data_IF_628156099584
#
_entry.id   IF_628156099584
#
_cell.length_a   1.000
_cell.length_b   1.000
_cell.length_c   1.000
_cell.angle_alpha   90.00
_cell.angle_beta   90.00
_cell.angle_gamma   90.00
#
_symmetry.space_group_name_H-M   'P 1'
#
loop_
_entity.id
_entity.type
_entity.pdbx_description
1 polymer ?
#
# COMPACT_ATOMS: atom_id res chain seq x y z
N UNK A 1 21.11 61.25 -31.43
CA UNK A 1 20.81 60.76 -32.01
C UNK A 1 20.91 59.42 -32.21
N UNK A 2 20.06 58.92 -32.83
CA UNK A 2 19.33 57.52 -32.91
C UNK A 2 19.76 56.57 -34.32
N UNK A 3 20.30 56.04 -34.25
CA UNK A 3 20.17 55.02 -35.61
C UNK A 3 19.40 53.59 -35.03
N UNK A 4 18.76 53.31 -35.75
CA UNK A 4 17.62 52.14 -35.25
C UNK A 4 18.40 50.80 -36.49
N UNK A 5 18.53 49.93 -36.14
CA UNK A 5 19.17 48.82 -37.18
C UNK A 5 18.10 47.41 -37.40
N UNK A 6 17.20 47.81 -38.52
CA UNK A 6 16.61 46.58 -38.66
C UNK A 6 17.20 45.17 -39.39
N UNK A 7 16.25 44.63 -38.13
CA UNK A 7 16.68 42.53 -38.94
C UNK A 7 16.18 42.28 -39.87
N UNK A 8 16.43 42.26 -41.59
CA UNK A 8 15.52 41.12 -42.21
C UNK A 8 15.57 40.27 -41.45
N UNK A 9 14.13 39.05 -41.91
CA UNK A 9 13.90 37.85 -41.33
C UNK A 9 13.86 36.90 -42.69
N UNK A 10 14.90 36.45 -42.83
CA UNK A 10 14.81 35.68 -44.38
C UNK A 10 14.08 34.22 -44.76
N UNK A 11 12.89 33.82 -44.57
CA UNK A 11 12.02 32.67 -44.86
C UNK A 11 12.80 32.00 -45.86
N UNK A 12 13.45 31.09 -45.75
CA UNK A 12 13.71 29.79 -46.62
C UNK A 12 13.03 28.64 -46.96
N UNK A 13 11.81 28.71 -47.77
CA UNK A 13 11.23 27.70 -48.13
C UNK A 13 12.01 26.64 -48.76
N UNK A 14 12.03 25.62 -47.97
CA UNK A 14 12.23 23.94 -48.66
C UNK A 14 10.79 23.30 -49.26
N UNK A 15 10.64 23.08 -50.22
CA UNK A 15 10.29 22.25 -51.62
C UNK A 15 11.28 20.70 -51.37
N UNK A 16 10.31 19.94 -50.28
CA UNK A 16 11.34 18.69 -50.64
C UNK A 16 10.03 17.27 -51.73
N UNK A 17 10.81 17.27 -52.78
CA UNK A 17 10.39 16.02 -53.61
C UNK A 17 10.01 14.72 -53.21
N UNK A 18 8.94 14.50 -53.94
CA UNK A 18 7.92 12.99 -53.12
C UNK A 18 8.93 12.10 -53.90
N UNK A 19 9.10 11.27 -53.49
CA UNK A 19 10.18 10.02 -53.81
C UNK A 19 8.80 9.13 -53.25
N UNK A 20 8.65 8.16 -53.90
CA UNK A 20 7.58 6.85 -54.07
C UNK A 20 8.51 5.55 -53.12
N UNK A 21 8.68 5.57 -52.21
CA UNK A 21 8.70 4.15 -51.02
C UNK A 21 7.66 3.21 -50.80
N UNK A 22 7.83 1.75 -51.27
CA UNK A 22 6.95 0.76 -51.50
C UNK A 22 6.48 0.39 -49.44
N UNK A 23 5.36 0.54 -49.23
CA UNK A 23 4.11 -0.05 -48.44
C UNK A 23 4.84 -1.35 -47.87
N UNK A 24 5.51 -1.20 -46.94
CA UNK A 24 5.64 -2.43 -45.71
C UNK A 24 4.51 -2.49 -44.94
N UNK A 25 3.36 -3.50 -45.19
CA UNK A 25 2.15 -3.14 -44.10
C UNK A 25 2.74 -3.34 -42.88
N UNK A 26 2.39 -2.07 -42.16
CA UNK A 26 2.58 -2.66 -40.19
C UNK A 26 1.53 -2.97 -40.58
N UNK A 27 1.48 -4.86 -39.36
CA UNK A 27 0.38 -5.29 -38.97
C UNK A 27 0.22 -4.77 -37.60
N UNK A 28 -0.75 -4.42 -37.27
CA UNK A 28 -1.42 -3.39 -36.11
C UNK A 28 -1.94 -5.14 -35.71
N UNK A 29 -1.08 -5.40 -34.46
CA UNK A 29 -1.97 -6.26 -33.61
C UNK A 29 -2.80 -5.43 -32.82
N UNK A 30 -4.54 -5.60 -32.94
CA UNK A 30 -5.52 -5.00 -32.17
C UNK A 30 -5.74 -6.01 -30.94
N UNK A 31 -4.77 -5.15 -29.93
CA UNK A 31 -5.30 -5.62 -28.35
C UNK A 31 -6.40 -6.01 -28.40
N UNK A 32 -7.24 -6.68 -28.21
CA UNK A 32 -8.47 -6.94 -27.99
C UNK A 32 -9.14 -6.37 -26.74
N UNK A 33 -10.37 -5.72 -26.67
CA UNK A 33 -10.21 -4.97 -25.42
C UNK A 33 -10.54 -5.97 -24.55
N UNK A 34 -9.94 -5.94 -22.87
CA UNK A 34 -10.37 -6.94 -21.78
C UNK A 34 -11.90 -7.08 -22.18
N UNK A 35 -12.33 -8.17 -21.93
CA UNK A 35 -13.42 -8.75 -21.89
C UNK A 35 -14.05 -8.40 -20.17
N UNK A 36 -15.05 -7.35 -20.20
CA UNK A 36 -15.91 -7.27 -18.44
C UNK A 36 -15.66 -8.61 -18.03
N UNK A 37 -15.35 -9.09 -16.57
CA UNK A 37 -15.25 -10.35 -15.73
C UNK A 37 -16.29 -10.10 -15.47
N UNK A 38 -17.70 -10.92 -16.03
CA UNK A 38 -18.76 -11.35 -15.72
C UNK A 38 -18.97 -11.76 -13.94
N UNK A 39 -19.14 -10.59 -13.03
CA UNK A 39 -19.39 -10.50 -11.25
C UNK A 39 -20.41 -11.65 -11.38
N UNK A 40 -21.37 -12.30 -12.18
CA UNK A 40 -22.65 -13.16 -11.96
C UNK A 40 -22.51 -14.13 -11.77
N UNK A 41 -21.31 -14.89 -12.05
CA UNK A 41 -21.19 -16.22 -12.07
C UNK A 41 -20.67 -16.95 -11.00
N UNK A 42 -20.20 -15.94 -9.51
CA UNK A 42 -19.75 -16.85 -9.00
C UNK A 42 -20.89 -16.94 -7.92
N UNK A 43 -20.69 -18.52 -7.61
CA UNK A 43 -21.67 -18.86 -6.61
C UNK A 43 -21.99 -18.02 -5.19
N UNK A 44 -23.10 -17.53 -4.91
CA UNK A 44 -23.04 -17.13 -4.02
C UNK A 44 -22.40 -17.58 -2.41
N UNK A 45 -21.57 -17.21 -1.67
CA UNK A 45 -20.94 -17.21 -0.68
C UNK A 45 -22.23 -17.19 0.33
N UNK A 46 -22.00 -18.65 1.26
CA UNK A 46 -23.57 -19.40 2.33
C UNK A 46 -22.23 -18.43 3.60
N UNK A 47 -21.03 -17.95 3.67
CA UNK A 47 -20.67 -17.57 5.32
C UNK A 47 -21.22 -16.12 5.65
N UNK A 48 -21.26 -16.31 6.86
CA UNK A 48 -21.87 -14.74 7.45
C UNK A 48 -20.47 -13.86 7.44
N UNK A 49 -20.32 -12.49 7.25
CA UNK A 49 -19.59 -11.88 6.83
C UNK A 49 -18.14 -11.80 8.14
N UNK A 50 -17.16 -11.95 7.63
CA UNK A 50 -15.86 -11.79 8.71
C UNK A 50 -15.98 -10.65 9.77
N UNK A 51 -15.81 -11.53 11.05
CA UNK A 51 -15.75 -10.55 12.14
C UNK A 51 -14.93 -9.49 12.28
N UNK A 52 -14.25 -8.37 12.15
CA UNK A 52 -13.82 -7.20 12.59
C UNK A 52 -13.76 -6.40 13.77
N UNK A 53 -13.42 -6.53 14.56
CA UNK A 53 -13.03 -5.81 15.82
C UNK A 53 -12.47 -3.87 15.99
N UNK A 54 -13.57 -3.14 14.92
CA UNK A 54 -12.97 -2.01 14.61
C UNK A 54 -12.44 -1.39 16.45
N UNK A 55 -13.00 -1.63 17.04
CA UNK A 55 -13.04 -0.46 18.52
C UNK A 55 -11.42 -0.96 19.17
N UNK A 56 -11.30 -2.26 18.89
CA UNK A 56 -10.00 -2.90 19.26
C UNK A 56 -8.63 -2.16 18.58
N UNK A 57 -8.84 -2.22 17.18
CA UNK A 57 -8.43 -1.78 16.15
C UNK A 57 -8.03 -0.43 16.42
N UNK A 58 -9.14 0.90 16.59
CA UNK A 58 -8.93 2.00 17.14
C UNK A 58 -8.52 2.26 18.56
N UNK A 59 -8.11 1.24 19.34
CA UNK A 59 -7.55 1.14 20.59
C UNK A 59 -6.12 0.98 20.18
N UNK A 60 -5.62 0.03 19.44
CA UNK A 60 -4.50 0.13 19.15
C UNK A 60 -3.92 1.41 18.15
N UNK A 61 -4.80 1.90 17.46
CA UNK A 61 -4.16 3.15 16.61
C UNK A 61 -4.17 3.91 18.01
N UNK A 62 -4.69 4.25 18.93
CA UNK A 62 -4.43 5.33 20.29
C UNK A 62 -3.16 4.99 21.03
N UNK A 63 -2.75 3.94 21.24
CA UNK A 63 -1.92 2.99 21.72
C UNK A 63 -0.42 3.44 20.57
N UNK A 64 -0.78 2.78 19.51
CA UNK A 64 0.97 3.56 18.76
C UNK A 64 1.21 5.53 19.20
N UNK A 65 0.09 5.88 18.42
CA UNK A 65 0.09 7.28 18.77
C UNK A 65 0.67 8.10 20.21
N UNK A 66 0.39 7.29 20.76
CA UNK A 66 0.91 7.73 22.57
C UNK A 66 2.46 7.08 22.13
N UNK A 67 3.20 6.89 21.66
CA UNK A 67 4.83 7.08 21.70
C UNK A 67 4.68 8.46 20.92
N UNK A 68 4.06 9.10 20.19
CA UNK A 68 4.45 10.11 19.68
C UNK A 68 5.33 9.72 18.14
N UNK A 69 6.01 10.75 17.83
CA UNK A 69 6.73 10.85 16.49
C UNK A 69 7.72 9.72 16.69
N UNK A 70 7.46 8.75 15.64
CA UNK A 70 8.62 7.31 15.44
C UNK A 70 9.43 7.05 14.31
N UNK A 71 10.07 8.27 13.53
CA UNK A 71 10.95 8.18 12.52
C UNK A 71 11.77 7.04 12.55
N UNK A 72 12.18 6.30 11.64
CA UNK A 72 13.70 5.62 11.95
C UNK A 72 14.55 5.57 12.80
N UNK A 73 15.04 4.81 13.33
CA UNK A 73 16.21 4.64 14.52
C UNK A 73 15.57 5.60 15.61
N UNK A 74 14.67 6.93 15.94
CA UNK A 74 14.11 6.95 16.97
C UNK A 74 14.18 6.07 18.23
N UNK A 75 13.85 6.59 19.48
CA UNK A 75 13.46 5.80 20.89
C UNK A 75 11.98 5.22 20.65
N UNK A 76 11.19 6.20 20.40
CA UNK A 76 9.74 6.20 19.79
C UNK A 76 9.48 4.82 18.71
N UNK A 77 10.56 4.39 17.89
CA UNK A 77 10.29 3.87 16.69
C UNK A 77 10.65 2.57 17.28
N UNK A 78 11.64 2.26 18.22
CA UNK A 78 12.27 0.89 18.48
C UNK A 78 10.74 0.35 20.35
N UNK A 79 10.12 1.32 20.42
CA UNK A 79 8.43 0.80 21.15
C UNK A 79 7.38 0.53 20.23
N UNK A 80 7.63 1.19 19.34
CA UNK A 80 6.50 0.80 18.53
C UNK A 80 7.07 -0.47 17.97
N UNK A 81 8.15 -0.75 17.69
CA UNK A 81 8.34 -2.36 17.36
C UNK A 81 8.82 -3.53 18.45
N UNK A 82 8.78 -2.88 19.87
CA UNK A 82 8.88 -3.75 20.73
C UNK A 82 7.13 -3.87 21.19
N UNK A 83 6.09 -3.12 20.94
CA UNK A 83 4.80 -2.80 20.94
C UNK A 83 4.22 -4.00 20.21
N UNK A 84 4.71 -3.82 18.59
CA UNK A 84 4.19 -4.71 17.95
C UNK A 84 4.19 -5.99 17.92
N UNK A 85 5.75 -6.38 18.43
CA UNK A 85 6.37 -7.86 18.54
C UNK A 85 5.78 -8.78 20.13
N UNK A 86 5.32 -7.56 20.79
CA UNK A 86 4.61 -7.99 21.84
C UNK A 86 3.30 -8.66 21.92
N UNK A 87 2.10 -8.26 20.95
CA UNK A 87 1.18 -8.52 20.40
C UNK A 87 1.22 -9.99 19.66
N UNK A 88 2.25 -10.02 18.58
CA UNK A 88 2.60 -11.03 18.15
C UNK A 88 2.87 -12.33 19.04
N UNK A 89 2.78 -12.21 20.35
CA UNK A 89 4.02 -12.84 21.22
C UNK A 89 2.88 -14.48 21.07
N UNK A 90 3.74 -15.73 20.66
CA UNK A 90 3.11 -17.05 20.19
C UNK A 90 2.74 -17.12 18.73
N UNK A 91 2.66 -16.05 17.91
CA UNK A 91 3.04 -16.73 16.43
C UNK A 91 4.72 -16.68 15.61
N UNK A 92 4.35 -17.11 14.66
CA UNK A 92 5.41 -17.64 13.72
C UNK A 92 6.09 -16.35 12.95
N UNK A 93 7.02 -16.09 13.94
CA UNK A 93 7.37 -14.09 13.06
C UNK A 93 8.92 -14.38 12.32
N UNK A 94 9.02 -13.75 11.30
CA UNK A 94 10.46 -13.29 11.05
C UNK A 94 10.64 -11.54 11.53
N UNK A 95 12.04 -11.27 11.73
CA UNK A 95 12.14 -10.09 11.93
C UNK A 95 13.28 -9.70 10.67
N UNK A 96 13.21 -9.42 9.77
CA UNK A 96 14.11 -8.62 8.56
C UNK A 96 15.06 -7.46 8.67
N UNK A 97 16.09 -7.62 9.23
CA UNK A 97 16.75 -6.52 10.24
C UNK A 97 18.11 -5.92 9.34
N UNK A 98 18.53 -4.91 8.64
CA UNK A 98 19.68 -4.61 8.29
C UNK A 98 19.65 -2.86 8.58
N UNK A 99 20.68 -2.16 7.92
CA UNK A 99 21.29 -0.99 8.15
C UNK A 99 20.96 -0.47 6.74
N UNK A 100 20.27 1.28 6.67
CA UNK A 100 20.24 1.90 5.57
C UNK A 100 21.40 3.15 5.75
N UNK A 101 21.57 3.56 4.33
CA UNK A 101 22.86 4.42 4.53
C UNK A 101 22.09 6.06 3.58
N UNK A 102 21.11 6.78 4.39
CA UNK A 102 20.56 7.95 3.38
C UNK A 102 21.39 8.96 3.52
N UNK A 103 21.48 10.04 3.19
CA UNK A 103 22.52 11.32 3.80
C UNK A 103 22.29 11.42 4.71
N UNK A 104 21.18 11.65 5.64
CA UNK A 104 21.25 11.91 7.19
C UNK A 104 21.69 10.91 7.73
N UNK A 105 22.41 9.82 7.63
CA UNK A 105 23.36 8.90 8.59
C UNK A 105 23.08 7.95 8.37
N UNK A 106 23.11 7.02 9.43
CA UNK A 106 23.11 4.95 9.12
C UNK A 106 21.70 5.20 10.22
N UNK A 107 20.55 4.07 9.93
CA UNK A 107 19.51 3.93 10.76
C UNK A 107 19.47 2.29 10.70
N UNK A 108 19.07 1.70 11.37
CA UNK A 108 18.97 0.61 11.67
C UNK A 108 17.20 0.10 10.91
N UNK A 109 16.78 -0.82 10.36
CA UNK A 109 15.49 -0.64 9.96
C UNK A 109 14.95 -2.58 9.97
N UNK A 110 13.97 -2.71 10.33
CA UNK A 110 13.35 -3.74 10.62
C UNK A 110 11.88 -4.09 10.46
N UNK A 111 11.81 -5.04 9.19
CA UNK A 111 10.49 -4.86 8.69
C UNK A 111 10.50 -6.76 9.85
N UNK A 112 8.48 -6.45 10.21
CA UNK A 112 8.07 -7.78 10.76
C UNK A 112 7.13 -8.31 10.01
N UNK A 113 7.53 -9.84 10.00
CA UNK A 113 6.55 -10.73 9.28
C UNK A 113 5.97 -11.85 10.68
N UNK A 114 5.04 -11.57 10.72
CA UNK A 114 4.14 -12.46 10.92
C UNK A 114 3.03 -13.64 10.10
N UNK A 115 3.64 -15.07 10.40
CA UNK A 115 3.10 -15.78 9.72
C UNK A 115 2.22 -16.63 9.84
N UNK A 116 1.14 -17.03 9.12
CA UNK A 116 -0.64 -17.73 9.54
C UNK A 116 -0.48 -18.60 8.59
N UNK A 117 0.25 -20.29 8.95
CA UNK A 117 0.61 -21.29 7.83
C UNK A 117 -1.19 -21.89 6.73
N UNK A 118 -1.30 -21.49 6.01
CA UNK A 118 -2.42 -22.42 5.09
C UNK A 118 -2.20 -23.61 4.98
N UNK A 119 -3.16 -24.64 4.40
CA UNK A 119 -3.63 -25.63 3.98
C UNK A 119 -2.83 -25.92 2.22
N UNK A 120 -2.68 -24.85 1.53
CA UNK A 120 -2.86 -24.42 0.24
C UNK A 120 -1.05 -24.08 0.15
N UNK A 121 -0.68 -24.02 -1.37
CA UNK A 121 0.70 -23.48 -1.10
C UNK A 121 0.52 -22.25 -2.19
N UNK A 122 1.54 -21.51 -1.61
CA UNK A 122 1.43 -19.97 -2.02
C UNK A 122 0.97 -18.95 -0.29
N UNK A 123 1.14 -17.45 -0.72
CA UNK A 123 1.12 -16.50 0.47
C UNK A 123 0.33 -15.80 -0.07
N UNK A 124 -0.58 -14.96 0.68
CA UNK A 124 -1.00 -13.85 0.50
C UNK A 124 -0.52 -12.75 1.61
N UNK A 125 -0.08 -12.02 1.46
CA UNK A 125 0.89 -10.75 1.92
C UNK A 125 -0.56 -9.42 1.99
N UNK A 126 -0.48 -9.13 3.54
CA UNK A 126 -1.32 -7.69 3.71
C UNK A 126 0.07 -6.89 4.62
N UNK A 127 -0.02 -5.92 4.02
CA UNK A 127 1.39 -4.74 4.88
C UNK A 127 0.80 -3.55 4.95
N UNK A 128 1.40 -3.38 6.26
CA UNK A 128 1.58 -1.75 6.02
C UNK A 128 2.90 -0.96 7.08
N UNK A 129 3.37 0.33 6.98
CA UNK A 129 4.35 0.76 7.36
C UNK A 129 4.06 0.71 8.88
N UNK A 130 5.45 1.25 9.70
CA UNK A 130 4.93 1.63 11.10
C UNK A 130 5.13 2.82 11.26
N UNK A 131 6.70 3.39 10.91
CA UNK A 131 7.22 4.00 11.10
C UNK A 131 6.73 5.79 10.79
N UNK A 132 6.89 6.65 10.88
CA UNK A 132 6.50 8.32 10.66
C UNK A 132 7.90 8.98 9.65
N UNK A 133 6.96 9.86 9.41
CA UNK A 133 7.89 10.84 8.59
C UNK A 133 8.88 11.36 8.85
N UNK A 134 10.31 11.13 8.53
CA UNK A 134 11.64 12.04 8.97
C UNK A 134 11.75 13.27 9.02
N UNK A 135 11.54 13.72 8.02
CA UNK A 135 11.33 15.67 8.28
C UNK A 135 10.49 16.38 9.09
N UNK A 136 9.56 15.65 9.57
CA UNK A 136 8.43 15.92 10.74
C UNK A 136 8.94 15.10 12.20
N UNK A 137 10.18 15.08 12.24
CA UNK A 137 10.44 14.41 13.58
C UNK A 137 10.90 15.23 14.92
N UNK A 138 10.69 16.14 14.46
CA UNK A 138 10.94 17.35 15.62
C UNK A 138 9.73 18.21 15.68
N UNK A 139 8.50 17.75 15.24
CA UNK A 139 7.17 18.25 15.37
C UNK A 139 6.07 17.36 16.10
N UNK A 140 4.91 17.69 16.27
CA UNK A 140 3.83 17.05 17.01
C UNK A 140 3.07 16.00 16.01
N UNK A 141 4.32 15.92 15.31
CA UNK A 141 3.33 14.71 14.06
C UNK A 141 3.18 13.42 14.36
N UNK A 142 2.37 12.91 14.51
CA UNK A 142 2.40 11.36 14.97
C UNK A 142 1.87 10.31 14.34
N UNK A 143 1.18 10.97 12.54
CA UNK A 143 1.24 9.98 11.90
C UNK A 143 -0.69 9.13 11.94
N UNK A 144 -1.70 9.61 12.25
CA UNK A 144 -2.29 8.56 13.00
C UNK A 144 -2.99 7.90 11.87
N UNK A 145 -3.10 8.28 11.06
CA UNK A 145 -3.66 8.02 9.71
C UNK A 145 -2.71 7.09 8.71
N UNK A 146 -1.24 7.88 9.07
CA UNK A 146 -0.39 8.00 8.05
C UNK A 146 0.16 6.82 9.07
N UNK A 147 0.58 5.19 8.85
CA UNK A 147 1.05 4.31 9.34
C UNK A 147 0.36 3.93 10.42
N UNK A 148 -0.15 4.48 11.41
CA UNK A 148 -0.43 4.11 12.51
C UNK A 148 -1.88 3.22 12.60
N UNK A 149 -3.28 3.85 11.49
CA UNK A 149 -4.24 3.49 11.16
C UNK A 149 -4.02 1.93 10.85
N UNK A 150 -3.04 2.05 9.70
CA UNK A 150 -2.93 0.42 9.09
C UNK A 150 -2.24 -0.65 9.70
N UNK A 151 -1.33 -0.86 10.83
CA UNK A 151 -0.61 -1.39 11.22
C UNK A 151 -1.35 -1.53 12.53
N UNK A 152 -2.09 -0.77 12.98
CA UNK A 152 -3.65 -0.66 14.20
C UNK A 152 -4.43 -2.11 13.26
N UNK A 153 -4.61 -1.81 12.21
CA UNK A 153 -5.33 -2.75 11.57
C UNK A 153 -4.99 -4.43 11.26
N UNK A 154 -3.80 -4.33 10.80
CA UNK A 154 -3.18 -5.23 11.09
C UNK A 154 -2.78 -6.59 12.61
N UNK A 155 -2.70 -5.23 13.19
CA UNK A 155 -2.78 -6.33 14.99
C UNK A 155 -4.28 -6.72 15.00
N UNK A 156 -5.18 -6.10 14.56
CA UNK A 156 -6.33 -6.90 14.68
C UNK A 156 -6.76 -7.82 13.88
N UNK A 157 -5.86 -7.64 12.58
CA UNK A 157 -5.71 -9.13 12.02
C UNK A 157 -5.28 -10.36 12.21
N UNK A 158 -4.13 -10.00 12.97
CA UNK A 158 -3.43 -11.23 13.97
C UNK A 158 -4.08 -11.31 14.99
N UNK A 159 -4.65 -10.80 15.84
CA UNK A 159 -5.62 -11.42 16.46
C UNK A 159 -6.77 -12.32 16.04
N UNK A 160 -7.02 -11.99 14.62
CA UNK A 160 -8.32 -12.82 14.23
C UNK A 160 -7.54 -14.25 13.93
N UNK A 161 -6.40 -14.17 13.31
CA UNK A 161 -5.98 -15.63 12.46
C UNK A 161 -4.95 -16.29 13.53
N UNK A 162 -4.81 -15.89 15.29
CA UNK A 162 -3.68 -16.76 15.93
C UNK A 162 -4.37 -17.81 16.51
N UNK A 163 -3.89 -18.76 16.10
CA UNK A 163 -4.58 -20.19 16.91
C UNK A 163 -5.13 -20.56 15.65
N UNK A 164 -5.35 -20.19 14.54
CA UNK A 164 -6.25 -20.24 13.54
C UNK A 164 -5.61 -21.33 12.57
N UNK A 165 -5.98 -22.70 12.25
CA UNK A 165 -5.90 -23.40 11.25
C UNK A 165 -6.48 -22.66 9.97
N UNK A 166 -5.67 -22.33 8.98
CA UNK A 166 -6.35 -21.79 7.78
C UNK A 166 -6.52 -22.88 6.88
N UNK A 167 -7.53 -22.63 6.13
CA UNK A 167 -8.16 -23.59 4.95
C UNK A 167 -7.93 -22.95 3.68
N UNK A 168 -6.75 -22.46 3.30
CA UNK A 168 -6.17 -21.70 2.08
C UNK A 168 -5.00 -21.68 1.84
N UNK A 169 -4.46 -20.58 1.88
CA UNK A 169 -3.19 -19.77 1.43
C UNK A 169 -2.75 -19.50 2.55
N UNK A 170 -1.41 -19.64 2.86
CA UNK A 170 -0.89 -19.16 4.17
C UNK A 170 -1.36 -17.62 3.90
N UNK A 171 -1.41 -16.97 5.24
CA UNK A 171 -1.63 -14.87 5.46
C UNK A 171 -0.01 -14.44 6.19
N UNK A 172 0.57 -13.87 5.29
CA UNK A 172 1.39 -12.83 6.12
C UNK A 172 1.43 -11.56 6.25
N UNK A 173 1.35 -11.29 7.19
CA UNK A 173 1.12 -9.83 7.98
C UNK A 173 2.88 -9.19 7.82
N UNK A 174 2.95 -8.43 7.21
CA UNK A 174 4.04 -7.28 6.58
C UNK A 174 4.01 -6.22 7.67
N UNK A 175 4.40 -5.96 8.62
CA UNK A 175 4.48 -4.42 9.32
C UNK A 175 5.85 -3.89 8.92
N UNK A 176 6.44 -3.17 7.51
CA UNK A 176 7.20 -3.01 6.63
C UNK A 176 8.13 -1.64 7.17
N UNK A 177 9.16 -1.43 7.59
CA UNK A 177 9.74 -0.28 8.56
C UNK A 177 10.68 1.14 7.04
N UNK A 178 10.93 1.63 7.48
CA UNK A 178 11.26 3.29 6.42
C UNK A 178 10.80 3.12 5.62
N UNK A 179 9.18 2.98 5.57
CA UNK A 179 8.36 3.96 3.93
C UNK A 179 8.78 4.85 3.70
N UNK A 180 8.88 5.59 4.24
CA UNK A 180 8.55 7.27 4.70
C UNK A 180 9.49 7.75 4.13
N UNK A 181 9.44 8.66 3.51
CA UNK A 181 10.83 9.27 2.92
C UNK A 181 11.79 10.61 3.78
N UNK A 182 12.86 10.29 3.62
CA UNK A 182 14.01 11.26 4.71
C UNK A 182 13.89 12.69 3.90
N UNK A 183 12.83 12.52 3.15
CA UNK A 183 12.93 14.45 2.26
C UNK A 183 11.34 14.55 1.90
N UNK A 184 11.24 16.12 2.51
CA UNK A 184 10.17 17.09 1.85
C UNK A 184 10.60 17.71 0.50
N UNK A 185 9.98 17.88 -0.32
CA UNK A 185 9.13 16.82 -1.13
C UNK A 185 9.57 15.96 -0.70
N UNK A 186 8.57 14.77 -1.23
CA UNK A 186 8.69 12.88 -1.40
C UNK A 186 10.01 12.86 -2.06
N UNK A 187 10.83 12.13 -1.82
CA UNK A 187 12.10 11.63 -2.75
C UNK A 187 12.26 10.21 -2.67
N UNK A 188 11.71 9.70 -3.70
CA UNK A 188 11.68 8.37 -4.81
C UNK A 188 12.67 7.61 -3.86
N UNK A 189 13.96 7.72 -4.17
CA UNK A 189 15.25 7.49 -3.81
C UNK A 189 15.77 6.96 -2.34
N UNK A 190 14.69 8.11 -1.55
CA UNK A 190 15.38 8.50 0.09
C UNK A 190 13.62 7.82 0.85
N UNK A 191 13.13 6.50 0.32
CA UNK A 191 11.90 6.34 0.95
C UNK A 191 11.95 4.65 0.57
N UNK A 192 10.64 4.15 1.13
CA UNK A 192 9.91 2.73 0.76
C UNK A 192 11.57 1.82 1.35
N UNK A 193 12.64 2.10 2.25
CA UNK A 193 13.70 1.15 2.49
C UNK A 193 13.64 -0.33 2.70
N UNK A 194 12.22 -0.37 3.37
CA UNK A 194 12.07 -1.98 4.19
C UNK A 194 11.87 -2.67 3.34
N UNK A 195 10.78 -2.20 2.00
CA UNK A 195 10.07 -3.31 1.36
C UNK A 195 10.97 -3.45 0.03
N UNK A 196 11.80 -2.39 -0.11
CA UNK A 196 13.08 -2.39 -1.43
C UNK A 196 13.28 -3.77 -1.28
N UNK A 197 14.14 -3.72 0.19
CA UNK A 197 15.26 -5.28 0.73
C UNK A 197 14.61 -6.07 0.63
N UNK A 198 13.37 -5.95 1.46
CA UNK A 198 12.49 -7.40 0.93
C UNK A 198 12.05 -7.94 0.13
N UNK A 199 11.67 -7.13 -1.14
CA UNK A 199 11.31 -7.44 -2.11
C UNK A 199 12.69 -8.19 -2.65
N UNK A 200 13.95 -7.54 -2.71
CA UNK A 200 15.33 -7.98 -3.09
C UNK A 200 15.92 -9.06 -2.93
N UNK A 201 15.70 -9.72 -1.23
CA UNK A 201 15.44 -10.98 -0.30
C UNK A 201 14.57 -12.05 -1.05
N UNK A 202 13.40 -11.91 -1.32
CA UNK A 202 12.51 -12.39 -1.44
C UNK A 202 12.44 -12.89 -2.37
N UNK A 203 13.07 -12.08 -3.76
CA UNK A 203 13.80 -12.36 -5.01
C UNK A 203 14.97 -13.27 -5.34
N UNK A 204 15.74 -13.17 -4.31
CA UNK A 204 16.93 -13.80 -4.38
C UNK A 204 16.94 -15.30 -3.82
N UNK A 205 15.91 -15.80 -2.69
CA UNK A 205 16.07 -16.88 -1.93
C UNK A 205 14.42 -17.51 -2.65
N UNK A 206 13.70 -17.14 -3.70
CA UNK A 206 12.64 -17.62 -4.26
C UNK A 206 11.24 -17.66 -3.36
N UNK A 207 11.06 -16.67 -2.57
CA UNK A 207 9.84 -16.43 -1.61
C UNK A 207 8.98 -15.93 -2.33
N UNK A 208 9.46 -14.76 -3.39
CA UNK A 208 8.50 -13.95 -4.02
C UNK A 208 7.53 -14.89 -5.26
N UNK A 209 8.71 -15.95 -5.51
CA UNK A 209 7.57 -16.83 -6.47
C UNK A 209 6.46 -17.33 -5.61
N UNK A 210 6.54 -17.50 -4.34
CA UNK A 210 5.28 -17.82 -3.84
C UNK A 210 4.29 -16.84 -3.22
N UNK A 211 4.44 -15.56 -3.28
CA UNK A 211 3.41 -14.90 -3.33
C UNK A 211 2.27 -14.56 -4.03
N UNK A 212 0.78 -15.15 -3.49
CA UNK A 212 0.06 -14.88 -5.11
C UNK A 212 -0.46 -13.78 -5.04
N UNK A 213 -0.70 -12.56 -3.96
CA UNK A 213 -0.96 -11.39 -3.74
C UNK A 213 -0.33 -10.79 -2.67
N UNK A 214 -0.19 -9.20 -3.06
CA UNK A 214 0.31 -8.79 -2.04
C UNK A 214 -0.34 -7.78 -2.13
N UNK A 215 -1.12 -7.22 -0.42
CA UNK A 215 -2.05 -6.23 -0.52
C UNK A 215 -1.43 -4.92 0.75
N UNK A 216 -0.87 -3.86 0.09
CA UNK A 216 -0.68 -2.64 1.15
C UNK A 216 -2.02 -2.32 1.44
N UNK A 217 -2.02 -1.99 3.12
CA UNK A 217 -3.28 -0.87 3.82
C UNK A 217 -2.28 0.36 3.79
N UNK A 218 -2.48 1.46 3.45
CA UNK A 218 -2.24 2.60 3.92
C UNK A 218 -3.39 3.64 4.30
N UNK A 219 -3.35 4.59 5.40
CA UNK A 219 -3.74 5.97 5.71
C UNK A 219 -5.26 5.13 5.53
N UNK A 220 -6.32 4.15 6.11
CA UNK A 220 -7.22 3.77 6.08
C UNK A 220 -8.36 4.05 6.85
N UNK A 221 -7.90 5.31 7.87
CA UNK A 221 -8.96 5.19 9.06
C UNK A 221 -9.35 6.58 8.70
N UNK A 222 -9.41 7.32 7.84
CA UNK A 222 -10.20 8.27 7.58
C UNK A 222 -11.70 8.29 7.65
N UNK A 223 -12.09 9.68 8.62
CA UNK A 223 -13.57 9.37 9.30
C UNK A 223 -14.83 9.11 7.83
N UNK A 224 -13.97 10.13 6.34
CA UNK A 224 -14.98 10.24 5.15
C UNK A 224 -14.04 9.41 4.26
N UNK A 225 -13.95 7.93 4.52
CA UNK A 225 -12.85 7.24 4.07
C UNK A 225 -13.59 7.07 2.25
N UNK A 226 -12.11 6.78 1.71
CA UNK A 226 -12.36 7.12 -0.11
C UNK A 226 -10.56 6.31 -0.41
N UNK A 227 -10.91 4.90 -0.85
CA UNK A 227 -9.88 4.40 -0.91
C UNK A 227 -9.94 4.54 -2.77
N UNK A 228 -8.25 5.06 -2.92
CA UNK A 228 -8.42 5.36 -4.57
C UNK A 228 -8.05 3.76 -5.60
N UNK A 229 -8.96 3.95 -6.81
CA UNK A 229 -8.41 3.43 -7.56
C UNK A 229 -6.89 3.30 -7.64
N UNK A 230 -5.56 2.72 -7.25
CA UNK A 230 -4.68 2.62 -7.72
C UNK A 230 -3.97 2.63 -9.19
N UNK A 231 -3.73 3.29 -10.07
CA UNK A 231 -3.30 2.83 -11.38
C UNK A 231 -1.87 1.97 -11.41
N UNK A 232 -1.32 1.87 -10.48
CA UNK A 232 0.04 0.98 -10.87
C UNK A 232 -0.54 -0.55 -9.70
N UNK A 233 -1.64 -0.30 -9.42
CA UNK A 233 -2.27 -1.63 -8.76
C UNK A 233 -2.75 -3.03 -9.79
N UNK A 234 -2.56 -4.27 -9.32
CA UNK A 234 -3.14 -5.41 -10.52
C UNK A 234 -4.66 -5.05 -10.59
N UNK A 235 -4.98 -4.80 -11.66
CA UNK A 235 -6.34 -4.87 -11.75
C UNK A 235 -7.16 -5.88 -11.48
N UNK A 236 -7.55 -7.13 -11.59
CA UNK A 236 -7.80 -8.03 -11.47
C UNK A 236 -7.65 -8.52 -9.66
N UNK A 237 -6.80 -7.66 -8.91
CA UNK A 237 -6.40 -8.14 -7.60
C UNK A 237 -7.55 -6.90 -7.17
N UNK A 238 -7.85 -5.59 -7.24
CA UNK A 238 -9.17 -4.52 -7.11
C UNK A 238 -10.23 -4.76 -7.75
N UNK A 239 -10.38 -5.57 -8.88
CA UNK A 239 -11.67 -6.50 -8.79
C UNK A 239 -12.42 -7.59 -7.89
N UNK A 240 -11.34 -8.23 -7.26
CA UNK A 240 -11.17 -8.70 -6.39
C UNK A 240 -11.88 -7.85 -4.94
N UNK A 241 -11.26 -7.17 -4.59
CA UNK A 241 -11.37 -6.45 -3.41
C UNK A 241 -13.08 -5.63 -3.40
N UNK A 242 -12.67 -5.13 -4.67
CA UNK A 242 -14.50 -4.51 -5.20
C UNK A 242 -15.45 -5.26 -5.01
N UNK A 243 -15.22 -6.43 -5.36
CA UNK A 243 -16.22 -7.85 -5.40
C UNK A 243 -16.34 -7.78 -3.82
N UNK A 244 -15.18 -7.47 -3.08
CA UNK A 244 -15.62 -8.67 -1.59
C UNK A 244 -16.65 -7.16 -0.45
N UNK A 245 -15.88 -6.03 -1.17
CA UNK A 245 -17.12 -4.58 -0.78
C UNK A 245 -18.11 -4.72 -1.49
N UNK A 246 -18.32 -5.07 -2.64
CA UNK A 246 -19.35 -5.05 -2.97
C UNK A 246 -20.87 -6.32 -1.96
N UNK A 247 -20.36 -7.34 -1.42
CA UNK A 247 -20.96 -8.48 -1.33
C UNK A 247 -21.20 -8.39 0.23
N UNK A 248 -20.16 -6.71 1.09
CA UNK A 248 -20.37 -6.70 2.28
C UNK A 248 -21.32 -5.36 2.47
N UNK A 249 -21.53 -4.31 1.10
CA UNK A 249 -22.22 -3.47 0.75
C UNK A 249 -21.00 -2.16 1.00
N UNK A 250 -19.79 -2.08 0.86
CA UNK A 250 -19.13 -1.44 1.01
C UNK A 250 -18.30 -0.49 0.02
N UNK A 251 -19.08 -0.95 -1.09
CA UNK A 251 -18.41 -0.64 -2.66
C UNK A 251 -18.52 0.48 -2.56
N UNK A 252 -19.54 1.85 -2.12
CA UNK A 252 -19.27 2.99 -2.03
C UNK A 252 -18.09 3.94 -1.71
N UNK A 253 -17.18 2.85 -0.97
CA UNK A 253 -15.95 3.49 0.18
C UNK A 253 -14.96 3.31 -0.70
N UNK A 254 -15.05 2.30 -2.22
CA UNK A 254 -13.74 1.85 -3.48
C UNK A 254 -14.12 2.24 -4.22
N UNK A 255 -12.74 2.69 -4.87
CA UNK A 255 -12.38 3.06 -6.13
C UNK A 255 -13.42 3.90 -7.06
N UNK A 256 -13.56 5.11 -6.81
CA UNK A 256 -14.11 5.70 -7.00
C UNK A 256 -13.30 6.71 -7.82
N UNK A 257 -12.44 7.02 -7.45
CA UNK A 257 -11.50 8.16 -7.69
C UNK A 257 -9.73 7.34 -8.71
N UNK A 258 -9.59 7.91 -9.70
CA UNK A 258 -8.56 7.01 -9.98
C UNK A 258 -6.88 7.92 -9.71
N UNK A 259 -5.80 7.32 -8.92
CA UNK A 259 -4.84 8.02 -8.68
C UNK A 259 -3.47 7.05 -9.03
N UNK A 260 -2.43 7.54 -9.55
CA UNK A 260 -1.05 6.49 -9.71
C UNK A 260 -0.67 7.17 -8.33
N UNK A 261 -0.15 5.90 -7.65
CA UNK A 261 0.81 6.38 -6.10
C UNK A 261 1.84 5.98 -6.22
N UNK A 262 3.09 6.08 -5.63
CA UNK A 262 4.49 5.16 -5.75
C UNK A 262 4.11 5.29 -4.16
N UNK A 263 4.59 3.83 -3.31
CA UNK A 263 3.87 3.23 -2.57
C UNK A 263 4.87 1.64 -2.39
N UNK A 264 4.93 1.21 -0.97
CA UNK A 264 5.22 -0.17 -0.66
C UNK A 264 5.04 -1.24 -1.51
N UNK A 265 3.86 -1.13 -2.30
CA UNK A 265 3.41 -2.27 -2.94
C UNK A 265 4.39 -2.40 -4.72
N UNK A 266 5.08 -1.55 -4.74
CA UNK A 266 5.92 -0.59 -5.83
C UNK A 266 6.83 -1.72 -6.23
N UNK A 267 7.72 -2.21 -5.37
CA UNK A 267 8.66 -2.94 -5.23
C UNK A 267 8.49 -4.46 -5.65
N UNK A 268 7.32 -4.95 -5.67
CA UNK A 268 6.89 -6.02 -5.65
C UNK A 268 5.68 -5.84 -7.12
N UNK A 269 5.10 -4.86 -7.69
CA UNK A 269 4.98 -4.45 -8.94
C UNK A 269 5.78 -4.40 -9.84
N UNK A 270 6.94 -4.19 -9.46
CA UNK A 270 8.41 -4.12 -10.39
C UNK A 270 8.94 -5.83 -10.95
N UNK A 271 8.67 -6.48 -9.68
CA UNK A 271 8.67 -7.75 -10.16
C UNK A 271 8.13 -8.80 -10.18
N UNK A 272 6.75 -8.46 -10.98
CA UNK A 272 5.85 -9.02 -11.27
C UNK A 272 4.82 -9.74 -10.19
N UNK A 273 4.67 -9.19 -9.02
CA UNK A 273 3.74 -9.94 -8.28
C UNK A 273 2.55 -9.13 -7.74
N UNK A 274 1.41 -9.99 -8.28
CA UNK A 274 0.19 -9.38 -8.33
C UNK A 274 -0.32 -8.33 -6.93
N UNK A 275 0.45 -6.96 -6.78
CA UNK A 275 -0.53 -6.46 -5.99
C UNK A 275 -1.29 -5.11 -5.99
N UNK A 276 -2.19 -4.51 -4.71
CA UNK A 276 -2.98 -3.64 -4.78
C UNK A 276 -2.46 -2.90 -3.67
N UNK A 277 -2.83 -1.70 -3.70
CA UNK A 277 -2.64 -0.34 -3.20
C UNK A 277 -3.82 -0.06 -2.34
N UNK A 278 -4.80 -0.36 -0.79
CA UNK A 278 -5.64 0.05 0.09
C UNK A 278 -5.58 1.31 0.41
N UNK A 279 -5.39 2.62 -0.59
CA UNK A 279 -4.65 3.93 0.31
C UNK A 279 -5.94 5.19 -0.13
N UNK A 280 -6.26 5.64 1.06
CA UNK A 280 -7.24 7.39 1.14
C UNK A 280 -6.88 8.28 0.88
N UNK A 281 -5.99 8.68 -0.37
CA UNK A 281 -5.19 9.56 -0.33
C UNK A 281 -5.97 11.26 -0.81
N UNK A 282 -7.36 11.22 0.06
CA UNK A 282 -8.34 12.05 0.14
C UNK A 282 -8.21 12.51 1.60
N UNK A 283 -7.19 12.22 2.62
CA UNK A 283 -7.33 12.85 3.52
C UNK A 283 -7.22 14.15 4.18
N UNK A 284 -8.59 14.67 4.73
CA UNK A 284 -9.12 15.76 4.71
C UNK A 284 -9.10 17.19 2.96
N UNK A 285 -9.47 18.02 3.27
CA UNK A 285 -9.64 18.90 2.04
C UNK A 285 -8.79 19.00 1.54
N UNK A 286 -8.23 18.27 -0.30
CA UNK A 286 -7.19 18.79 -0.27
C UNK A 286 -5.95 18.20 0.28
N UNK A 287 -5.88 17.20 0.79
CA UNK A 287 -4.92 16.01 2.09
C UNK A 287 -4.61 17.23 2.44
N UNK A 288 -5.22 17.84 3.50
CA UNK A 288 -4.75 19.11 4.37
C UNK A 288 -4.13 18.24 5.76
N UNK A 289 -4.48 16.90 6.01
CA UNK A 289 -3.73 16.59 7.27
C UNK A 289 -2.51 15.67 7.07
N UNK A 290 -2.16 15.47 5.35
CA UNK A 290 -1.48 14.24 5.04
C UNK A 290 0.00 15.04 5.72
N UNK A 291 0.76 14.15 6.18
CA UNK A 291 1.91 14.90 6.49
C UNK A 291 2.10 16.44 7.29
N UNK A 292 1.41 16.37 7.94
CA UNK A 292 1.01 17.97 9.08
C UNK A 292 0.52 17.19 10.11
N UNK A 293 0.83 18.16 11.42
CA UNK A 293 1.03 17.66 12.80
C UNK A 293 -1.12 17.98 12.87
N UNK A 294 -2.04 18.19 12.00
CA UNK A 294 -3.23 17.48 12.13
C UNK A 294 -3.87 16.19 11.58
N UNK A 295 -2.60 15.73 11.25
CA UNK A 295 -2.81 14.14 11.12
C UNK A 295 -3.19 13.89 12.57
N UNK A 296 -4.22 13.12 13.52
CA UNK A 296 -4.27 13.23 14.51
C UNK A 296 -5.72 12.65 14.50
N UNK A 297 -5.98 11.20 15.53
CA UNK A 297 -7.14 10.59 15.80
C UNK A 297 -8.75 10.91 15.79
N UNK A 298 -8.92 11.77 16.07
CA UNK A 298 -9.54 12.76 15.83
C UNK A 298 -10.10 12.54 14.55
N UNK A 299 -9.54 12.90 13.49
CA UNK A 299 -9.76 12.79 11.93
C UNK A 299 -10.01 11.24 11.47
N UNK A 300 -9.84 10.22 12.54
CA UNK A 300 -10.15 8.90 12.48
C UNK A 300 -11.63 8.23 13.01
N UNK A 301 -11.81 7.03 12.00
CA UNK A 301 -13.14 6.59 12.34
C UNK A 301 -13.02 4.97 12.62
N UNK A 302 -13.49 4.69 13.81
CA UNK A 302 -13.51 2.89 13.97
C UNK A 302 -14.52 2.20 12.66
N UNK A 303 -14.97 3.05 12.35
CA UNK A 303 -16.24 2.94 11.15
C UNK A 303 -15.04 2.39 9.75
N UNK A 304 -14.55 3.34 9.77
CA UNK A 304 -13.54 3.07 8.53
C UNK A 304 -12.41 1.96 8.72
N UNK A 305 -11.79 1.76 9.88
CA UNK A 305 -11.17 0.73 10.36
C UNK A 305 -12.28 -0.94 10.00
N UNK A 306 -13.19 -0.65 10.30
CA UNK A 306 -14.60 -2.08 10.29
C UNK A 306 -14.38 -2.00 8.99
N UNK A 307 -14.59 -0.90 8.02
CA UNK A 307 -14.72 -1.44 6.90
C UNK A 307 -13.87 -1.68 5.50
N UNK A 308 -12.97 -1.52 5.95
CA UNK A 308 -11.55 -1.45 5.35
C UNK A 308 -10.77 -3.27 5.82
N UNK A 309 -10.45 -3.57 7.03
CA UNK A 309 -10.15 -4.62 7.86
C UNK A 309 -11.73 -6.04 7.31
N UNK A 310 -13.01 -5.38 7.65
CA UNK A 310 -13.67 -6.78 6.73
C UNK A 310 -13.74 -6.60 5.13
N UNK A 311 -13.68 -5.94 4.40
CA UNK A 311 -13.07 -6.07 3.11
C UNK A 311 -11.58 -7.18 2.79
N UNK A 312 -11.10 -6.70 3.31
CA UNK A 312 -9.62 -7.19 3.75
C UNK A 312 -10.05 -8.92 4.32
N UNK A 313 -10.73 -9.29 4.81
CA UNK A 313 -10.87 -10.32 5.43
C UNK A 313 -11.67 -11.30 4.39
N UNK A 314 -12.94 -10.53 3.54
CA UNK A 314 -13.55 -10.76 2.83
C UNK A 314 -12.94 -11.36 1.31
N UNK A 315 -11.58 -10.74 1.11
CA UNK A 315 -10.86 -10.36 0.11
C UNK A 315 -10.37 -12.10 0.08
N UNK A 316 -9.51 -12.09 1.63
CA UNK A 316 -8.88 -13.32 1.57
C UNK A 316 -9.56 -14.60 1.49
N UNK A 317 -10.41 -14.66 1.82
CA UNK A 317 -11.61 -15.73 2.06
C UNK A 317 -11.87 -15.93 0.41
N UNK A 318 -11.94 -14.76 -0.19
CA UNK A 318 -12.52 -14.82 -2.10
C UNK A 318 -10.90 -15.33 -2.96
N UNK A 319 -9.76 -15.55 -2.33
CA UNK A 319 -8.67 -15.11 -2.64
C UNK A 319 -8.43 -16.99 -2.69
N UNK A 320 -9.47 -17.27 -1.65
CA UNK A 320 -8.97 -18.59 -1.41
C UNK A 320 -9.88 -20.02 -2.31
N UNK A 321 -10.75 -19.27 -2.32
CA UNK A 321 -11.83 -19.97 -3.67
C UNK A 321 -10.75 -19.93 -5.39
N UNK A 322 -10.47 -19.25 -5.51
CA UNK A 322 -9.95 -19.06 -6.78
C UNK A 322 -8.95 -19.73 -6.89
#
# INVERSE_FOLDING_TARGET
MKTWKLTFLIFVVMLFACSRGKNAAASSASVAPAQPVDVSDSPPDSGPPPAFNANRAMQYVKEVVAFGPRPIGSENHKKVESYILAHLKGDDIEQDSFDVHPTEGTFPVRNIIAKFPGTRDGIIVIASHYDTNWPLRNTSYIGANDGASSSALLLELANQLHGKKLNGYSVWLLWDDAEESMKLPWDDPESLYGVRHLAEKWQSDGTLKKVNAFILEDMIGDADLNIEHDANSTPWLEDMILKAATHLGYQSHFFARTMAVTDDHMPFVERGVPSADLIDFNYGYNDVFWHTTDDTVDKLSPKSLEIVGTVTLETLRLLNQR
#
